data_IF_215510107265
#
_entry.id   IF_215510107265
#
_cell.length_a   1.000
_cell.length_b   1.000
_cell.length_c   1.000
_cell.angle_alpha   90.00
_cell.angle_beta   90.00
_cell.angle_gamma   90.00
#
_symmetry.space_group_name_H-M   'P 1'
#
loop_
_entity.id
_entity.type
_entity.pdbx_description
1 polymer ?
#
# COMPACT_ATOMS: atom_id res chain seq x y z
N UNK A 1 -30.02 40.05 12.65
CA UNK A 1 -30.55 39.02 11.99
C UNK A 1 -29.77 37.82 12.36
N UNK A 2 -30.31 36.47 12.28
CA UNK A 2 -29.50 35.29 12.35
C UNK A 2 -29.21 35.35 10.71
N UNK A 3 -27.98 34.18 10.37
CA UNK A 3 -27.82 33.39 9.58
C UNK A 3 -27.33 31.98 9.96
N UNK A 4 -28.32 30.67 9.33
CA UNK A 4 -28.26 29.56 9.70
C UNK A 4 -27.97 29.18 8.21
N UNK A 5 -26.71 27.95 8.67
CA UNK A 5 -26.39 26.76 8.14
C UNK A 5 -27.39 25.69 8.06
N UNK A 6 -27.73 25.26 6.69
CA UNK A 6 -27.66 23.65 6.36
C UNK A 6 -27.90 23.83 4.50
N UNK A 7 -26.77 22.74 4.00
CA UNK A 7 -27.32 21.98 2.87
C UNK A 7 -27.83 20.54 3.15
N UNK A 8 -28.79 19.42 2.77
CA UNK A 8 -29.11 18.17 2.99
C UNK A 8 -30.00 18.32 1.22
N UNK A 9 -29.59 17.62 0.54
CA UNK A 9 -29.52 15.95 0.88
C UNK A 9 -31.21 15.45 -0.24
N UNK A 10 -30.78 15.38 -1.55
CA UNK A 10 -32.08 14.43 -1.94
C UNK A 10 -32.23 13.19 -1.65
N UNK A 11 -33.41 12.60 -1.69
CA UNK A 11 -33.47 11.19 -1.73
C UNK A 11 -35.00 11.01 -2.44
N UNK A 12 -34.45 9.60 -2.86
CA UNK A 12 -34.96 8.89 -4.10
C UNK A 12 -36.70 7.92 -3.09
N UNK A 13 -37.85 8.29 -4.12
CA UNK A 13 -39.08 7.57 -4.53
C UNK A 13 -39.68 7.53 -5.91
N UNK A 14 -39.98 6.62 -6.80
CA UNK A 14 -40.73 5.21 -6.81
C UNK A 14 -40.46 4.38 -8.17
N UNK A 15 -40.03 3.27 -7.62
CA UNK A 15 -40.05 2.20 -9.02
C UNK A 15 -41.54 1.58 -8.98
N UNK A 16 -42.30 1.61 -9.94
CA UNK A 16 -43.27 0.85 -10.30
C UNK A 16 -43.49 -0.51 -10.23
N UNK A 17 -44.15 -1.37 -9.53
CA UNK A 17 -44.30 -2.86 -9.41
C UNK A 17 -45.40 -3.11 -10.30
N UNK A 18 -45.11 -4.49 -11.48
CA UNK A 18 -46.17 -5.20 -12.34
C UNK A 18 -45.66 -6.11 -12.47
N UNK A 19 -46.62 -7.48 -13.16
CA UNK A 19 -46.71 -8.75 -11.66
C UNK A 19 -46.17 -9.89 -12.23
N UNK A 20 -46.69 -10.84 -11.65
CA UNK A 20 -46.13 -12.34 -11.77
C UNK A 20 -47.42 -12.91 -12.33
N UNK A 21 -46.98 -13.21 -13.73
CA UNK A 21 -47.67 -14.53 -14.61
C UNK A 21 -46.78 -15.86 -14.61
N UNK A 22 -47.67 -17.18 -14.50
CA UNK A 22 -47.12 -18.27 -14.70
C UNK A 22 -46.02 -19.06 -15.18
N UNK A 23 -45.67 -20.09 -14.34
CA UNK A 23 -44.76 -21.11 -14.89
C UNK A 23 -44.59 -22.54 -15.41
N UNK A 24 -43.53 -22.98 -15.63
CA UNK A 24 -43.32 -24.10 -16.00
C UNK A 24 -42.69 -24.27 -17.35
N UNK A 25 -42.12 -25.37 -18.16
CA UNK A 25 -41.05 -26.49 -17.11
C UNK A 25 -39.76 -26.45 -17.30
N UNK A 26 -38.94 -27.09 -16.34
CA UNK A 26 -37.54 -27.04 -15.98
C UNK A 26 -36.89 -27.90 -17.36
N UNK A 27 -36.11 -27.12 -18.17
CA UNK A 27 -34.86 -27.75 -18.79
C UNK A 27 -33.79 -27.56 -18.26
N UNK A 28 -32.69 -28.06 -17.83
CA UNK A 28 -31.43 -28.75 -17.59
C UNK A 28 -30.46 -27.85 -18.38
N UNK A 29 -30.13 -27.03 -18.10
CA UNK A 29 -29.12 -26.31 -19.14
C UNK A 29 -27.83 -26.17 -18.05
N UNK A 30 -27.16 -26.87 -18.54
CA UNK A 30 -25.74 -27.35 -17.50
C UNK A 30 -24.63 -25.71 -16.96
N UNK A 31 -24.41 -25.80 -15.84
CA UNK A 31 -23.40 -25.09 -15.17
C UNK A 31 -22.27 -25.18 -15.72
N UNK A 32 -22.15 -23.93 -17.11
CA UNK A 32 -20.96 -23.69 -17.64
C UNK A 32 -20.54 -22.99 -16.47
N UNK A 33 -19.59 -23.35 -15.95
CA UNK A 33 -18.71 -22.08 -15.10
C UNK A 33 -17.83 -21.24 -15.97
N UNK A 34 -18.57 -19.69 -15.89
CA UNK A 34 -18.39 -19.05 -16.70
C UNK A 34 -16.90 -18.27 -16.24
N UNK A 35 -15.42 -18.39 -17.26
CA UNK A 35 -14.27 -18.33 -16.50
C UNK A 35 -14.45 -16.94 -16.21
N UNK A 36 -14.08 -16.71 -14.92
CA UNK A 36 -13.88 -15.45 -14.35
C UNK A 36 -13.14 -14.26 -15.25
N UNK A 37 -14.30 -13.44 -16.14
CA UNK A 37 -14.22 -12.41 -17.35
C UNK A 37 -13.48 -11.26 -16.42
N UNK A 38 -12.47 -11.09 -16.44
CA UNK A 38 -11.74 -10.15 -16.14
C UNK A 38 -11.91 -8.60 -17.04
N UNK A 39 -12.94 -7.90 -16.16
CA UNK A 39 -13.41 -6.72 -16.73
C UNK A 39 -12.66 -5.86 -17.15
N UNK A 40 -12.62 -5.25 -18.43
CA UNK A 40 -11.26 -4.65 -18.79
C UNK A 40 -11.74 -3.60 -18.26
N UNK A 41 -10.90 -2.81 -17.58
CA UNK A 41 -10.38 -1.44 -16.69
C UNK A 41 -11.05 -0.26 -18.17
N UNK A 42 -12.21 0.26 -17.47
CA UNK A 42 -12.25 1.48 -18.40
C UNK A 42 -11.14 2.28 -18.69
N UNK A 43 -10.60 2.50 -20.20
CA UNK A 43 -9.46 3.35 -20.59
C UNK A 43 -9.18 4.69 -19.55
N UNK A 44 -8.45 4.82 -18.40
CA UNK A 44 -8.05 6.14 -17.86
C UNK A 44 -8.61 6.89 -18.42
N UNK A 45 -9.80 8.61 -18.08
CA UNK A 45 -9.47 9.50 -18.77
C UNK A 45 -8.48 10.29 -18.58
N UNK A 46 -7.82 11.30 -19.54
CA UNK A 46 -6.63 12.07 -19.52
C UNK A 46 -6.58 12.56 -17.88
N UNK A 47 -7.26 12.93 -16.95
CA UNK A 47 -7.44 13.89 -15.68
C UNK A 47 -7.03 12.70 -15.00
N UNK A 48 -7.44 11.62 -15.00
CA UNK A 48 -6.97 9.98 -14.35
C UNK A 48 -5.24 9.80 -14.57
N UNK A 49 -5.14 10.01 -15.21
CA UNK A 49 -3.35 9.38 -15.77
C UNK A 49 -2.68 10.65 -15.45
N UNK A 50 -2.91 11.96 -15.19
CA UNK A 50 -2.56 13.20 -14.65
C UNK A 50 -2.07 12.91 -13.28
N UNK A 51 -3.49 12.48 -12.70
CA UNK A 51 -3.27 12.18 -11.58
C UNK A 51 -2.81 11.13 -11.39
N UNK A 52 -2.37 10.20 -11.95
CA UNK A 52 -1.52 9.18 -11.27
C UNK A 52 -0.39 9.21 -11.63
N UNK A 53 -0.12 10.23 -12.29
CA UNK A 53 1.42 10.67 -12.44
C UNK A 53 1.85 11.17 -11.22
N UNK A 54 1.30 12.12 -10.56
CA UNK A 54 1.30 13.04 -9.88
C UNK A 54 1.86 12.11 -8.71
N UNK A 55 0.66 11.55 -8.25
CA UNK A 55 0.67 10.58 -7.05
C UNK A 55 2.26 9.51 -6.99
N UNK A 56 2.23 8.86 -8.70
CA UNK A 56 3.58 8.21 -8.70
C UNK A 56 5.08 8.91 -8.26
N UNK A 57 4.64 10.28 -8.29
CA UNK A 57 5.44 11.37 -8.60
C UNK A 57 6.05 11.68 -6.58
N UNK A 58 5.01 11.49 -6.15
CA UNK A 58 4.85 11.72 -4.70
C UNK A 58 5.32 10.29 -3.96
N UNK A 59 4.89 9.24 -4.38
CA UNK A 59 5.51 7.74 -4.17
C UNK A 59 7.07 7.87 -4.07
N UNK A 60 7.44 8.21 -5.05
CA UNK A 60 8.70 8.26 -6.10
C UNK A 60 9.84 9.24 -4.52
N UNK A 61 9.17 9.67 -4.26
CA UNK A 61 9.94 10.65 -2.78
C UNK A 61 9.84 9.87 -1.76
N UNK A 62 9.40 9.05 -1.35
CA UNK A 62 9.51 8.72 0.46
C UNK A 62 10.66 8.36 0.64
N UNK A 63 11.62 7.27 -0.18
CA UNK A 63 12.49 7.03 0.09
C UNK A 63 13.86 8.38 0.56
N UNK A 64 13.39 9.09 -0.64
CA UNK A 64 14.27 10.33 0.09
C UNK A 64 14.04 11.12 1.13
N UNK A 65 12.77 11.16 1.16
CA UNK A 65 11.79 11.70 2.30
C UNK A 65 12.65 11.22 3.78
N UNK A 66 12.95 9.96 3.25
CA UNK A 66 13.00 9.14 4.96
C UNK A 66 14.77 9.58 4.98
N UNK A 67 15.68 10.51 4.46
CA UNK A 67 16.53 10.55 4.44
C UNK A 67 16.61 11.87 6.05
N UNK A 68 15.88 12.42 6.07
CA UNK A 68 15.22 13.33 7.67
C UNK A 68 14.20 13.16 8.23
N UNK A 69 13.97 13.43 9.37
CA UNK A 69 12.82 13.11 10.16
C UNK A 69 11.88 13.97 10.28
N UNK A 70 12.48 14.91 9.79
CA UNK A 70 11.02 15.99 9.48
C UNK A 70 10.63 15.74 8.51
N UNK A 71 10.84 15.29 7.18
CA UNK A 71 10.10 15.12 5.81
C UNK A 71 9.76 13.98 5.79
N UNK A 72 9.75 12.63 7.38
CA UNK A 72 9.15 11.78 6.49
C UNK A 72 7.46 11.62 5.77
N UNK A 73 7.70 10.16 5.12
CA UNK A 73 6.42 10.33 4.53
C UNK A 73 4.76 10.19 5.41
N UNK A 74 4.15 10.82 5.09
CA UNK A 74 2.76 11.18 5.63
C UNK A 74 2.19 10.04 6.24
N UNK A 75 1.94 8.83 6.16
CA UNK A 75 2.29 7.52 7.33
C UNK A 75 3.03 7.45 8.18
N UNK A 76 4.50 8.20 8.51
CA UNK A 76 4.93 7.95 9.12
C UNK A 76 4.97 9.06 10.43
N UNK A 77 4.68 9.42 11.74
CA UNK A 77 4.98 10.16 12.46
C UNK A 77 6.13 10.86 12.52
N UNK A 78 6.29 12.58 12.43
CA UNK A 78 7.73 12.77 12.80
C UNK A 78 8.73 12.48 14.07
N UNK A 79 7.77 11.71 15.08
CA UNK A 79 8.21 11.55 16.32
C UNK A 79 9.08 12.92 16.89
N UNK A 80 8.49 14.58 16.64
CA UNK A 80 9.08 15.61 17.16
C UNK A 80 9.10 15.41 18.78
N UNK A 81 8.29 14.69 19.66
CA UNK A 81 8.14 15.30 20.64
C UNK A 81 9.55 13.73 21.65
N UNK A 82 9.96 12.96 20.84
CA UNK A 82 10.67 11.90 21.57
C UNK A 82 12.02 12.36 20.63
N UNK A 83 13.39 12.20 21.84
CA UNK A 83 14.67 12.53 21.03
C UNK A 83 15.18 11.42 20.65
N UNK A 84 15.09 9.93 20.83
CA UNK A 84 14.97 9.02 19.78
C UNK A 84 13.86 8.12 19.36
N UNK A 85 14.29 8.40 17.62
CA UNK A 85 13.28 7.78 16.78
C UNK A 85 13.38 5.53 17.02
N UNK A 86 12.19 5.30 16.87
CA UNK A 86 12.21 3.78 17.16
C UNK A 86 13.08 3.01 16.51
N UNK A 87 13.81 2.50 16.56
CA UNK A 87 14.91 1.68 15.80
C UNK A 87 14.32 1.34 14.77
N UNK A 88 13.51 0.76 14.47
CA UNK A 88 13.03 0.14 13.13
C UNK A 88 13.10 1.53 12.29
N UNK A 89 12.67 2.68 12.75
CA UNK A 89 12.52 3.92 11.92
C UNK A 89 14.18 4.01 11.56
N UNK A 90 14.69 3.82 12.68
CA UNK A 90 16.07 4.44 12.41
C UNK A 90 17.05 3.06 11.62
N UNK A 91 16.61 2.48 11.61
CA UNK A 91 17.31 0.96 9.81
C UNK A 91 16.99 1.34 9.23
N UNK A 92 15.64 1.89 9.39
CA UNK A 92 14.74 2.46 7.78
C UNK A 92 15.54 3.66 6.70
N UNK A 93 15.61 4.37 7.81
CA UNK A 93 16.34 5.86 7.36
C UNK A 93 18.19 5.53 7.12
N UNK A 94 18.44 4.69 7.39
CA UNK A 94 19.98 4.21 7.19
C UNK A 94 19.73 3.31 5.77
N UNK A 95 18.89 2.73 5.39
CA UNK A 95 18.42 1.80 4.26
C UNK A 95 18.19 2.73 3.12
N UNK A 96 17.46 4.13 3.40
CA UNK A 96 16.79 4.83 2.62
C UNK A 96 18.18 5.32 2.86
N UNK A 97 19.14 6.03 2.96
CA UNK A 97 20.16 6.38 2.81
C UNK A 97 21.17 5.87 1.96
N UNK A 98 21.02 4.29 1.97
CA UNK A 98 21.86 3.59 1.29
C UNK A 98 21.27 2.99 -0.26
N UNK A 99 19.15 3.62 -0.17
CA UNK A 99 18.68 3.47 -1.53
C UNK A 99 19.19 4.41 -2.47
N UNK A 100 19.28 6.00 -1.49
CA UNK A 100 19.46 6.69 -2.73
C UNK A 100 20.66 7.09 -3.17
N UNK A 101 21.93 6.49 -2.10
CA UNK A 101 23.19 6.88 -3.08
C UNK A 101 23.55 5.47 -3.91
N UNK A 102 22.42 4.48 -3.91
CA UNK A 102 23.10 3.48 -4.38
C UNK A 102 23.41 3.15 -6.03
N UNK A 103 24.17 2.14 -6.37
CA UNK A 103 24.85 2.41 -7.26
C UNK A 103 24.43 0.43 -7.89
N UNK A 104 24.94 0.21 -9.29
CA UNK A 104 24.54 -1.15 -9.77
C UNK A 104 25.22 -2.03 -9.31
N UNK A 105 26.85 -1.73 -8.70
CA UNK A 105 27.04 -2.18 -8.02
C UNK A 105 26.94 -2.57 -6.17
N UNK A 106 26.33 -2.01 -5.56
CA UNK A 106 26.36 -1.58 -4.60
C UNK A 106 24.10 -2.18 -4.09
N UNK A 107 23.90 -2.27 -5.14
CA UNK A 107 22.00 -2.64 -5.20
C UNK A 107 22.30 -3.95 -4.62
N UNK A 108 22.69 -5.13 -4.82
CA UNK A 108 22.80 -6.57 -4.06
C UNK A 108 23.25 -6.36 -2.85
N UNK A 109 23.61 -5.33 -2.05
CA UNK A 109 24.31 -5.30 -0.81
C UNK A 109 23.05 -4.51 0.22
N UNK A 110 22.23 -3.62 -0.53
CA UNK A 110 20.62 -2.72 -0.22
C UNK A 110 19.83 -4.27 -0.53
N UNK A 111 19.67 -4.85 -1.09
CA UNK A 111 18.57 -5.72 -1.06
C UNK A 111 19.39 -6.84 0.15
N UNK A 112 20.06 -7.75 0.48
CA UNK A 112 20.54 -7.96 1.15
C UNK A 112 20.30 -7.20 2.75
N UNK A 113 20.51 -6.29 2.62
CA UNK A 113 20.38 -5.06 4.13
C UNK A 113 18.65 -5.32 4.52
N UNK A 114 17.91 -5.00 3.24
CA UNK A 114 16.78 -5.41 3.62
C UNK A 114 16.11 -6.70 3.87
N UNK A 115 16.34 -7.57 2.98
CA UNK A 115 16.30 -8.98 3.39
C UNK A 115 16.59 -9.39 5.01
N UNK A 116 17.89 -8.82 5.53
CA UNK A 116 18.01 -9.17 6.88
C UNK A 116 17.39 -8.19 8.14
N UNK A 117 16.97 -7.15 7.75
CA UNK A 117 16.09 -6.31 8.46
C UNK A 117 14.63 -6.47 8.35
N UNK A 118 14.24 -7.42 7.58
CA UNK A 118 12.64 -8.13 7.33
C UNK A 118 12.99 -9.03 7.36
N UNK A 119 13.75 -10.33 7.72
CA UNK A 119 14.07 -11.32 8.60
C UNK A 119 14.36 -10.85 10.24
N UNK A 120 14.41 -10.28 10.99
CA UNK A 120 14.48 -9.32 12.39
C UNK A 120 13.21 -9.03 12.42
N UNK A 121 12.64 -8.78 11.91
CA UNK A 121 10.99 -8.47 12.09
C UNK A 121 10.24 -9.68 12.20
N UNK A 122 10.40 -10.67 11.48
CA UNK A 122 10.04 -11.77 11.41
C UNK A 122 10.37 -12.75 12.77
N UNK A 123 11.80 -12.44 13.04
CA UNK A 123 11.97 -12.98 14.40
C UNK A 123 11.69 -12.58 15.64
N UNK A 124 11.51 -10.97 15.76
CA UNK A 124 11.04 -10.52 17.17
C UNK A 124 9.17 -10.25 17.05
N UNK A 125 8.67 -10.60 15.69
CA UNK A 125 7.21 -10.48 15.76
C UNK A 125 6.15 -11.51 16.68
N UNK A 126 6.66 -12.34 17.76
CA UNK A 126 5.63 -12.96 18.61
C UNK A 126 6.60 -12.17 20.20
N UNK A 127 7.05 -11.03 20.34
CA UNK A 127 7.72 -10.34 21.24
C UNK A 127 7.31 -8.91 21.60
N UNK A 128 6.62 -8.82 19.88
CA UNK A 128 6.67 -6.82 19.43
C UNK A 128 5.40 -6.20 20.19
N UNK A 129 5.38 -5.87 21.06
CA UNK A 129 4.41 -4.08 21.26
C UNK A 129 4.22 -4.40 20.04
N UNK A 130 2.50 -3.78 20.35
CA UNK A 130 1.29 -2.95 19.11
C UNK A 130 2.54 -2.17 18.33
N UNK A 131 2.74 -1.07 19.44
CA UNK A 131 3.66 0.57 18.54
C UNK A 131 5.24 -0.28 17.09
N UNK A 132 5.52 -1.20 18.16
CA UNK A 132 7.00 -1.63 17.68
C UNK A 132 6.39 -2.75 16.31
N UNK A 133 5.61 -3.35 15.93
CA UNK A 133 4.83 -3.75 14.92
C UNK A 133 4.29 -2.60 14.05
N UNK A 134 3.84 -1.38 14.41
CA UNK A 134 3.18 -0.30 13.58
C UNK A 134 4.33 0.18 12.87
N UNK A 135 5.71 0.45 13.99
CA UNK A 135 6.84 1.03 13.17
C UNK A 135 7.45 0.02 12.09
N UNK A 136 7.16 -1.49 12.48
CA UNK A 136 8.21 -2.27 11.48
C UNK A 136 7.16 -2.25 10.07
N UNK A 137 5.51 -2.35 10.17
CA UNK A 137 4.81 -2.03 8.97
C UNK A 137 4.88 -0.51 8.64
N UNK A 138 5.32 0.28 8.81
CA UNK A 138 5.65 1.70 8.17
C UNK A 138 7.27 1.35 7.53
N UNK A 139 8.23 0.76 7.95
CA UNK A 139 9.14 0.44 7.48
C UNK A 139 9.04 -0.33 6.22
N UNK A 140 8.38 -1.17 6.13
CA UNK A 140 7.98 -2.49 5.42
C UNK A 140 7.86 -1.83 4.29
N UNK A 141 6.46 -0.89 4.66
CA UNK A 141 5.94 -0.19 3.43
C UNK A 141 6.96 0.60 2.86
N UNK A 142 7.88 1.39 3.17
CA UNK A 142 9.09 2.01 2.78
C UNK A 142 9.83 1.34 1.65
N UNK A 143 10.30 0.04 1.96
CA UNK A 143 11.00 -1.23 0.90
C UNK A 143 10.14 -1.75 0.27
N UNK A 144 8.99 -1.66 0.17
CA UNK A 144 8.06 -1.92 -0.71
C UNK A 144 8.14 -0.81 -1.94
N UNK A 145 8.31 0.24 -1.39
CA UNK A 145 8.24 1.54 -2.27
C UNK A 145 9.05 1.52 -3.12
N UNK A 146 10.60 1.38 -2.10
CA UNK A 146 12.15 1.05 -3.05
C UNK A 146 11.83 -0.41 -4.20
N UNK A 147 11.36 -0.99 -3.81
CA UNK A 147 10.93 -1.95 -4.75
C UNK A 147 10.31 -1.68 -6.28
N UNK A 148 9.41 -0.96 -5.70
CA UNK A 148 8.37 -0.40 -7.16
C UNK A 148 9.37 0.77 -7.82
N UNK A 149 10.13 1.06 -7.26
CA UNK A 149 10.65 2.09 -7.62
C UNK A 149 12.09 1.67 -8.14
N UNK A 150 12.38 0.55 -8.10
CA UNK A 150 14.10 -0.08 -8.33
C UNK A 150 13.78 -0.84 -9.67
N UNK A 151 12.45 -0.62 -9.92
CA UNK A 151 12.15 -1.66 -11.25
C UNK A 151 12.58 -3.16 -11.38
N UNK A 152 12.84 -3.64 -10.21
CA UNK A 152 13.58 -5.02 -10.17
C UNK A 152 13.00 -5.99 -10.76
N UNK A 153 13.41 -6.74 -11.41
CA UNK A 153 13.07 -8.16 -12.29
C UNK A 153 12.54 -8.97 -11.66
N UNK A 154 12.92 -9.09 -10.20
CA UNK A 154 11.92 -9.75 -8.90
C UNK A 154 11.24 -9.17 -8.24
N UNK A 155 10.29 -8.19 -8.72
CA UNK A 155 9.78 -7.46 -7.73
C UNK A 155 8.52 -8.38 -7.47
N UNK A 156 7.85 -9.42 -8.05
CA UNK A 156 6.94 -10.38 -7.16
C UNK A 156 7.97 -11.16 -6.13
N UNK A 157 9.10 -11.46 -6.79
CA UNK A 157 9.13 -12.82 -5.43
C UNK A 157 10.20 -12.18 -4.08
N UNK A 158 10.08 -10.74 -4.72
CA UNK A 158 11.13 -9.86 -3.49
C UNK A 158 9.41 -9.30 -2.66
N UNK A 159 8.54 -8.50 -3.62
CA UNK A 159 7.32 -8.30 -2.64
C UNK A 159 6.46 -9.13 -2.12
N UNK A 160 6.76 -10.44 -2.42
CA UNK A 160 5.96 -11.73 -0.87
C UNK A 160 7.12 -11.98 -0.08
N UNK A 161 8.34 -12.27 -0.24
CA UNK A 161 9.23 -12.01 0.81
C UNK A 161 9.01 -11.28 2.11
N UNK A 162 8.77 -9.77 1.59
CA UNK A 162 8.56 -8.08 2.46
C UNK A 162 7.07 -8.60 2.90
N UNK A 163 5.82 -8.72 2.68
CA UNK A 163 5.09 -9.09 3.21
C UNK A 163 4.26 -10.74 4.05
N UNK A 164 5.63 -11.62 3.63
CA UNK A 164 5.43 -12.36 4.63
C UNK A 164 5.63 -12.15 6.14
N UNK A 165 6.49 -11.12 6.41
CA UNK A 165 6.35 -10.72 7.36
C UNK A 165 5.30 -10.28 8.60
N UNK A 166 3.73 -10.27 8.01
CA UNK A 166 3.13 -10.29 8.84
C UNK A 166 2.12 -11.16 8.79
N UNK A 167 2.53 -12.37 8.15
CA UNK A 167 1.42 -13.63 7.89
C UNK A 167 1.92 -14.21 9.21
N UNK A 168 1.40 -13.85 10.73
CA UNK A 168 2.10 -14.31 11.60
C UNK A 168 0.48 -15.71 11.90
N UNK A 169 1.40 -17.06 12.08
CA UNK A 169 0.76 -18.27 12.03
C UNK A 169 0.68 -18.83 13.56
#
# INVERSE_FOLDING_TARGET
MAEKTSATSESLQSLEVLPLDEAAPAQSTEAVEEPATLTALKQSSPEAEASATILMHCIRSYPQMMLRRQTFPPFIHPHWHTERLPENLVNCMSIAQLFVTRTLENSPFLWRTIDNEVSRFKNEANEMDARVVQTAAQAVLIYLIMLAVDEAEDMSSRGARLLEVFQVS
#
